data_IF_276968187838
#
_entry.id   IF_276968187838
#
_cell.length_a   1.000
_cell.length_b   1.000
_cell.length_c   1.000
_cell.angle_alpha   90.00
_cell.angle_beta   90.00
_cell.angle_gamma   90.00
#
_symmetry.space_group_name_H-M   'P 1'
#
loop_
_entity.id
_entity.type
_entity.pdbx_description
1 polymer ?
#
# COMPACT_ATOMS: atom_id res chain seq x y z
N UNK A 1 -3.68 25.23 16.51
CA UNK A 1 -2.37 24.98 16.26
C UNK A 1 -1.82 24.18 15.05
N UNK A 2 -0.77 24.47 14.29
CA UNK A 2 -1.23 23.96 13.20
C UNK A 2 0.17 23.25 13.65
N UNK A 3 -0.27 21.89 12.87
CA UNK A 3 0.64 20.71 13.09
C UNK A 3 1.20 20.02 12.45
N UNK A 4 2.67 19.61 12.42
CA UNK A 4 3.90 19.61 11.64
C UNK A 4 4.11 18.28 11.80
N UNK A 5 3.94 17.39 10.60
CA UNK A 5 4.02 16.22 10.23
C UNK A 5 5.04 15.60 9.20
N UNK A 6 5.74 14.45 10.04
CA UNK A 6 6.96 13.82 8.88
C UNK A 6 6.39 12.87 8.38
N UNK A 7 6.49 12.50 7.11
CA UNK A 7 5.91 11.50 6.28
C UNK A 7 7.13 10.38 5.72
N UNK A 8 7.33 9.22 5.86
CA UNK A 8 8.69 8.48 5.70
C UNK A 8 8.03 7.16 4.76
N UNK A 9 8.61 7.20 3.83
CA UNK A 9 8.68 6.37 2.41
C UNK A 9 9.88 5.54 1.74
N UNK A 10 9.73 4.42 1.45
CA UNK A 10 10.88 4.21 0.73
C UNK A 10 10.34 3.60 -0.61
N UNK A 11 9.46 3.70 -1.31
CA UNK A 11 8.90 2.95 -2.59
C UNK A 11 7.65 3.74 -3.36
N UNK A 12 7.49 4.05 -4.53
CA UNK A 12 7.14 5.19 -5.75
C UNK A 12 5.85 5.27 -5.05
N UNK A 13 4.82 4.05 -5.27
CA UNK A 13 3.75 3.37 -4.32
C UNK A 13 3.00 4.21 -2.86
N UNK A 14 3.99 4.21 -2.42
CA UNK A 14 4.36 4.94 -0.51
C UNK A 14 4.09 5.99 -0.69
N UNK A 15 5.47 6.52 -1.87
CA UNK A 15 5.69 8.24 -1.82
C UNK A 15 4.23 8.80 -2.33
N UNK A 16 3.67 8.31 -3.53
CA UNK A 16 2.48 8.55 -4.17
C UNK A 16 1.49 8.78 -2.81
N UNK A 17 1.12 7.87 -2.32
CA UNK A 17 0.46 7.60 -1.19
C UNK A 17 0.46 9.00 0.28
N UNK A 18 2.06 8.85 0.54
CA UNK A 18 2.39 10.39 1.04
C UNK A 18 2.23 11.69 0.88
N UNK A 19 2.11 12.03 -0.69
CA UNK A 19 2.16 12.87 -1.82
C UNK A 19 0.82 13.59 -1.25
N UNK A 20 0.18 12.47 -1.68
CA UNK A 20 -1.29 12.60 -1.82
C UNK A 20 -2.49 13.34 0.21
N UNK A 21 -1.78 12.29 1.06
CA UNK A 21 -1.66 12.76 2.43
C UNK A 21 -1.01 14.04 2.48
N UNK A 22 0.14 14.55 2.49
CA UNK A 22 0.85 15.76 2.34
C UNK A 22 -0.25 17.21 1.79
N UNK A 23 -0.77 16.73 0.93
CA UNK A 23 -1.30 17.72 0.25
C UNK A 23 -2.74 17.70 0.91
N UNK A 24 -3.41 17.08 0.94
CA UNK A 24 -4.58 17.03 1.67
C UNK A 24 -4.46 17.83 2.92
N UNK A 25 -3.47 17.54 3.70
CA UNK A 25 -2.99 18.03 5.44
C UNK A 25 -2.55 19.76 5.28
N UNK A 26 -1.89 19.52 4.28
CA UNK A 26 -1.61 21.04 3.65
C UNK A 26 -2.42 22.32 3.15
N UNK A 27 -3.86 21.68 2.35
CA UNK A 27 -5.19 22.13 1.79
C UNK A 27 -6.11 22.38 3.56
N UNK A 28 -6.11 21.83 4.43
CA UNK A 28 -6.47 21.87 5.81
C UNK A 28 -5.75 22.70 6.63
N UNK A 29 -4.30 23.64 6.24
CA UNK A 29 -3.70 24.51 7.18
C UNK A 29 -2.29 23.53 7.79
N UNK A 30 -2.22 22.59 8.09
CA UNK A 30 -0.92 21.60 8.22
C UNK A 30 -0.22 21.97 8.19
N UNK A 31 1.29 21.42 7.97
CA UNK A 31 2.82 21.90 7.59
C UNK A 31 2.92 20.30 7.60
N UNK A 32 3.49 19.55 6.20
CA UNK A 32 4.21 18.29 6.20
C UNK A 32 5.53 18.39 5.49
N UNK A 33 6.80 17.61 5.82
CA UNK A 33 7.48 17.21 5.31
C UNK A 33 7.52 16.02 5.17
N UNK A 34 8.37 15.42 3.34
CA UNK A 34 8.08 14.15 3.16
C UNK A 34 9.70 13.62 3.11
N UNK A 35 10.21 12.48 4.28
CA UNK A 35 11.71 11.35 3.46
C UNK A 35 11.49 10.30 2.91
N UNK A 36 12.17 10.65 1.93
CA UNK A 36 11.94 9.15 0.81
C UNK A 36 13.47 8.73 1.22
N UNK A 37 13.59 7.99 1.84
CA UNK A 37 14.50 6.87 2.17
C UNK A 37 14.80 5.88 0.75
N UNK A 38 16.59 7.00 0.40
CA UNK A 38 17.04 6.04 -0.79
C UNK A 38 17.14 5.16 -1.25
N UNK A 39 16.43 5.02 -2.56
CA UNK A 39 16.37 3.21 -3.22
C UNK A 39 16.90 3.01 -4.22
N UNK A 40 17.46 2.45 -4.92
CA UNK A 40 17.85 2.57 -6.39
C UNK A 40 16.68 1.87 -7.21
N UNK A 41 16.15 1.88 -8.07
CA UNK A 41 14.98 2.66 -9.24
C UNK A 41 13.85 3.40 -8.92
N UNK A 42 13.68 4.23 -7.46
CA UNK A 42 12.98 5.15 -7.18
C UNK A 42 12.68 6.22 -8.74
N UNK A 43 11.50 6.30 -9.30
CA UNK A 43 11.52 6.80 -10.88
C UNK A 43 11.52 8.53 -9.86
N UNK A 44 12.46 9.17 -10.88
CA UNK A 44 12.69 10.58 -10.71
C UNK A 44 11.56 11.51 -10.83
N UNK A 45 10.78 10.68 -11.87
CA UNK A 45 8.90 11.68 -11.85
C UNK A 45 8.49 11.77 -10.32
N UNK A 46 8.70 10.45 -9.36
CA UNK A 46 7.55 11.01 -8.46
C UNK A 46 8.59 11.44 -7.41
N UNK A 47 10.07 11.44 -7.41
CA UNK A 47 10.55 12.57 -6.23
C UNK A 47 10.50 14.16 -7.05
N UNK A 48 10.69 14.28 -8.29
CA UNK A 48 10.39 16.01 -8.68
C UNK A 48 8.50 16.46 -8.60
N UNK A 49 8.04 15.00 -8.17
CA UNK A 49 6.57 15.49 -8.25
C UNK A 49 6.21 16.40 -6.79
N UNK A 50 7.57 15.02 -5.67
CA UNK A 50 7.32 15.41 -4.28
C UNK A 50 7.59 16.58 -3.86
N UNK A 51 8.85 17.00 -4.64
CA UNK A 51 9.40 18.40 -4.36
C UNK A 51 9.10 19.36 -4.71
N UNK A 52 7.86 19.54 -5.92
CA UNK A 52 7.16 20.57 -5.88
C UNK A 52 6.14 20.69 -5.10
N UNK A 53 5.44 19.80 -4.58
CA UNK A 53 4.69 19.85 -3.64
C UNK A 53 4.52 20.07 -1.72
N UNK A 54 5.84 19.93 -1.56
CA UNK A 54 6.72 20.57 -0.52
C UNK A 54 7.82 20.31 -0.04
N UNK A 55 8.18 20.37 1.02
CA UNK A 55 9.70 20.22 1.44
C UNK A 55 9.95 18.33 1.50
N UNK A 56 10.81 18.10 0.54
CA UNK A 56 11.12 16.09 0.44
C UNK A 56 13.22 16.75 1.30
N UNK A 57 12.69 15.17 2.29
CA UNK A 57 14.19 14.78 2.44
C UNK A 57 14.53 13.45 2.05
N UNK A 58 15.42 13.40 1.64
CA UNK A 58 16.68 12.24 1.18
C UNK A 58 17.68 11.67 1.86
N UNK A 59 17.13 10.90 3.54
CA UNK A 59 17.56 9.94 4.18
C UNK A 59 17.51 9.07 4.69
N UNK A 60 18.51 8.09 4.71
CA UNK A 60 18.01 6.76 5.47
C UNK A 60 17.72 6.68 7.04
N UNK A 61 17.02 5.67 7.32
CA UNK A 61 16.45 5.90 8.46
C UNK A 61 17.50 5.90 9.87
N UNK A 62 18.59 5.64 9.64
CA UNK A 62 19.54 5.90 10.56
C UNK A 62 19.95 7.07 10.66
N UNK A 63 20.14 8.29 9.58
CA UNK A 63 20.40 9.45 9.40
C UNK A 63 19.43 10.76 9.90
N UNK A 64 17.94 9.81 9.37
CA UNK A 64 16.71 10.92 10.12
C UNK A 64 16.82 10.45 11.91
N UNK A 65 16.52 9.43 12.27
CA UNK A 65 16.70 9.29 13.32
C UNK A 65 17.82 9.77 14.43
N UNK A 66 18.60 10.44 13.55
CA UNK A 66 19.32 10.91 14.75
C UNK A 66 19.76 12.47 14.11
N UNK A 67 18.83 12.99 12.85
CA UNK A 67 18.52 14.10 12.90
C UNK A 67 17.76 15.06 13.98
N UNK A 68 18.77 16.34 14.41
CA UNK A 68 17.66 16.46 15.66
C UNK A 68 16.58 17.61 15.04
N UNK A 69 16.40 17.77 13.74
CA UNK A 69 15.42 18.41 12.88
C UNK A 69 13.84 17.41 13.02
N UNK A 70 14.25 16.27 13.67
CA UNK A 70 13.30 15.57 14.07
C UNK A 70 11.94 15.98 15.64
N UNK A 71 12.97 16.36 16.16
CA UNK A 71 12.32 17.63 17.09
C UNK A 71 11.04 18.28 16.75
N UNK A 72 10.97 18.74 15.82
CA UNK A 72 10.34 20.11 15.61
C UNK A 72 9.14 19.62 14.47
N UNK A 73 8.71 18.50 14.82
CA UNK A 73 7.46 17.29 14.45
C UNK A 73 6.44 17.16 15.25
N UNK A 74 5.26 17.31 15.13
CA UNK A 74 4.90 16.40 16.24
C UNK A 74 3.86 15.07 15.64
N UNK A 75 4.24 14.57 15.14
CA UNK A 75 3.90 13.25 14.98
C UNK A 75 4.51 12.64 13.49
N UNK A 76 4.66 11.37 13.41
CA UNK A 76 5.97 11.55 12.33
C UNK A 76 4.76 9.62 12.02
N UNK A 77 4.42 10.13 10.30
CA UNK A 77 3.88 8.92 9.54
C UNK A 77 4.80 7.98 8.74
N UNK A 78 4.68 6.73 8.61
CA UNK A 78 5.33 5.96 8.40
C UNK A 78 4.61 4.80 7.37
N UNK A 79 5.55 4.82 6.18
CA UNK A 79 4.93 4.20 4.89
C UNK A 79 5.51 3.69 4.54
N UNK A 80 6.02 2.64 5.05
CA UNK A 80 6.94 1.55 4.20
C UNK A 80 6.32 -0.01 4.56
N UNK A 81 7.46 -1.22 3.89
CA UNK A 81 6.69 -2.13 3.51
C UNK A 81 7.16 -2.80 4.20
N UNK A 82 6.44 -4.29 4.39
CA UNK A 82 6.23 -5.16 5.67
C UNK A 82 6.87 -4.87 7.03
N UNK A 83 8.11 -5.81 7.27
CA UNK A 83 8.67 -5.79 8.29
C UNK A 83 9.13 -4.47 8.88
N UNK A 84 9.69 -3.43 7.76
CA UNK A 84 10.61 -2.58 7.83
C UNK A 84 9.83 -1.55 8.93
N UNK A 85 8.14 -1.36 8.34
CA UNK A 85 7.49 -0.98 9.62
C UNK A 85 7.77 -1.32 11.05
N UNK A 86 8.04 -2.52 11.22
CA UNK A 86 7.76 -2.93 12.97
C UNK A 86 9.52 -2.08 12.92
N UNK A 87 10.59 -2.83 12.15
CA UNK A 87 11.84 -2.18 12.39
C UNK A 87 11.94 -0.94 12.30
N UNK A 88 11.47 0.38 11.82
CA UNK A 88 11.36 1.71 12.03
C UNK A 88 10.69 1.73 13.28
N UNK A 89 10.14 0.99 13.22
CA UNK A 89 9.38 1.51 14.71
C UNK A 89 10.32 1.40 16.12
N UNK A 90 10.90 0.24 15.93
CA UNK A 90 11.94 -0.28 16.90
C UNK A 90 13.23 0.13 17.02
N UNK A 91 13.22 0.77 15.89
CA UNK A 91 14.59 1.80 15.73
C UNK A 91 14.05 3.00 16.71
N UNK A 92 13.34 3.71 16.42
CA UNK A 92 12.78 4.99 16.61
C UNK A 92 12.77 4.94 18.46
N UNK A 93 12.08 4.58 18.87
CA UNK A 93 12.04 3.87 20.40
C UNK A 93 13.26 3.61 21.35
N UNK A 94 14.38 3.16 20.45
CA UNK A 94 15.82 2.87 20.68
C UNK A 94 16.42 4.38 20.51
N UNK A 95 16.08 5.09 19.60
CA UNK A 95 17.02 5.94 19.28
C UNK A 95 16.43 6.68 20.29
N UNK A 96 14.96 7.20 20.84
CA UNK A 96 15.22 8.12 21.46
C UNK A 96 15.42 8.10 22.91
N UNK A 97 15.18 6.21 23.19
CA UNK A 97 15.46 6.26 24.58
C UNK A 97 16.98 6.49 24.55
N UNK A 98 17.96 6.19 24.01
CA UNK A 98 19.27 6.77 23.44
C UNK A 98 19.79 8.42 23.55
N UNK A 99 18.60 8.53 23.39
CA UNK A 99 19.17 10.44 22.94
C UNK A 99 18.38 11.28 24.21
N UNK A 100 17.60 10.46 25.10
CA UNK A 100 16.63 10.84 26.23
C UNK A 100 15.99 12.03 25.46
N UNK A 101 15.29 11.82 24.55
CA UNK A 101 14.11 12.40 23.90
C UNK A 101 12.63 11.68 24.09
N UNK A 102 11.59 12.30 24.14
CA UNK A 102 10.37 12.34 23.91
C UNK A 102 10.08 11.94 23.40
N UNK A 103 9.06 10.65 23.20
CA UNK A 103 8.28 9.98 21.85
C UNK A 103 7.43 11.00 20.94
N UNK A 104 7.74 10.64 20.49
CA UNK A 104 6.27 11.70 19.18
C UNK A 104 5.89 10.43 18.58
N UNK A 105 4.26 10.85 18.32
CA UNK A 105 3.34 9.78 18.08
C UNK A 105 3.37 9.49 16.47
N UNK A 106 3.90 8.15 16.51
CA UNK A 106 3.79 7.37 14.93
C UNK A 106 2.60 6.80 14.78
N UNK A 107 2.18 7.08 13.75
CA UNK A 107 1.10 7.02 12.65
C UNK A 107 1.71 6.38 11.77
N UNK A 108 0.70 5.19 11.04
CA UNK A 108 1.01 4.56 9.74
C UNK A 108 -0.57 4.10 9.12
N UNK A 109 -0.31 4.17 7.62
CA UNK A 109 -1.32 3.62 6.66
C UNK A 109 -1.17 2.90 5.97
N UNK A 110 -1.87 2.39 4.67
CA UNK A 110 -1.59 2.08 3.43
C UNK A 110 -2.06 2.45 1.82
N UNK A 111 -0.70 2.37 1.17
CA UNK A 111 -0.66 3.00 0.39
C UNK A 111 -1.61 2.82 -0.93
N UNK A 112 -3.02 2.07 -0.28
CA UNK A 112 -4.03 1.49 -1.13
C UNK A 112 -4.69 0.48 -0.85
N UNK A 113 -5.85 -0.33 -1.26
CA UNK A 113 -6.71 -0.96 -0.52
C UNK A 113 -5.57 -2.60 -0.41
N UNK A 114 -6.14 -2.74 0.63
CA UNK A 114 -5.66 -4.38 0.76
C UNK A 114 -6.40 -5.58 0.51
N UNK A 115 -6.47 -6.05 -0.57
CA UNK A 115 -7.55 -6.66 -1.31
C UNK A 115 -7.29 -8.48 -0.82
N UNK A 116 -5.97 -8.56 0.02
CA UNK A 116 -5.30 -9.92 0.54
C UNK A 116 -4.50 -9.89 1.58
N UNK A 117 -4.45 -10.42 2.35
CA UNK A 117 -3.29 -10.54 3.72
C UNK A 117 -3.71 -9.52 4.69
N UNK A 118 -5.20 -9.13 4.55
CA UNK A 118 -5.26 -8.05 5.29
C UNK A 118 -4.96 -8.35 7.21
N UNK A 119 -4.92 -9.01 7.41
CA UNK A 119 -4.13 -9.83 8.85
C UNK A 119 -2.33 -9.76 8.85
N UNK A 120 -2.23 -10.14 7.86
CA UNK A 120 -0.49 -10.03 7.87
C UNK A 120 0.06 -8.20 7.38
N UNK A 121 -0.64 -7.47 7.07
CA UNK A 121 -0.64 -6.39 6.81
C UNK A 121 -0.37 -5.59 7.75
N UNK A 122 -1.92 -5.95 8.87
CA UNK A 122 -2.15 -5.10 10.18
C UNK A 122 -0.89 -5.79 11.39
N UNK A 123 -0.45 -7.17 11.18
CA UNK A 123 0.40 -7.15 12.15
C UNK A 123 2.10 -6.42 11.96
N UNK A 124 2.10 -6.18 11.09
CA UNK A 124 3.30 -5.50 11.18
C UNK A 124 2.76 -3.99 11.43
N UNK A 125 1.77 -2.94 11.82
CA UNK A 125 1.44 -2.59 12.20
C UNK A 125 0.95 -1.96 13.43
N UNK A 126 0.75 -3.16 14.01
CA UNK A 126 0.59 -2.93 15.40
C UNK A 126 1.48 -2.53 16.50
N UNK A 127 1.37 -1.82 17.64
CA UNK A 127 2.13 -0.81 18.28
C UNK A 127 2.50 0.06 17.76
N UNK A 128 1.87 1.24 16.47
CA UNK A 128 1.65 1.97 16.37
C UNK A 128 0.65 2.99 17.45
N UNK A 129 1.11 3.90 17.11
CA UNK A 129 -0.31 5.04 18.13
C UNK A 129 -1.23 4.95 17.57
N UNK A 130 -1.15 5.04 16.34
CA UNK A 130 -2.82 4.85 15.34
C UNK A 130 -2.18 4.63 13.68
N UNK A 131 -3.68 3.36 13.47
CA UNK A 131 -3.49 3.37 12.48
C UNK A 131 -4.28 3.69 11.59
N UNK A 132 -3.97 4.32 10.34
CA UNK A 132 -4.68 4.83 9.57
C UNK A 132 -5.09 3.80 8.64
N UNK A 133 -6.76 3.60 8.36
CA UNK A 133 -7.16 2.32 8.05
C UNK A 133 -8.04 3.51 6.52
N UNK A 134 -8.24 2.50 5.41
CA UNK A 134 -9.17 3.47 4.11
C UNK A 134 -10.73 3.31 4.53
N UNK A 135 -11.69 2.60 4.82
CA UNK A 135 -12.59 2.63 5.23
C UNK A 135 -13.17 1.66 6.36
N UNK A 136 -14.26 1.71 6.69
CA UNK A 136 -15.74 0.36 7.61
C UNK A 136 -15.39 -0.69 7.43
N UNK A 137 -15.12 -1.63 6.09
CA UNK A 137 -14.44 -2.41 5.77
C UNK A 137 -12.85 -2.72 6.79
N UNK A 138 -12.21 -2.07 6.80
CA UNK A 138 -11.06 -2.69 7.05
C UNK A 138 -11.09 -1.99 8.84
N UNK A 139 -11.62 -1.36 9.55
CA UNK A 139 -12.31 -1.35 10.97
C UNK A 139 -12.75 -2.66 11.44
N UNK A 140 -13.69 -3.08 10.92
CA UNK A 140 -14.41 -4.43 11.29
C UNK A 140 -13.53 -5.71 10.69
N UNK A 141 -12.78 -5.56 10.10
CA UNK A 141 -11.63 -6.69 10.02
C UNK A 141 -10.54 -6.23 10.60
N UNK A 142 -10.33 -4.89 11.55
CA UNK A 142 -9.05 -4.45 12.35
C UNK A 142 -10.09 -5.69 13.92
N UNK A 143 -11.29 -4.98 13.91
CA UNK A 143 -11.81 -5.20 15.23
C UNK A 143 -11.88 -6.76 15.19
N UNK A 144 -12.77 -7.34 13.91
CA UNK A 144 -12.53 -9.07 14.37
C UNK A 144 -11.60 -9.62 14.78
N UNK A 145 -10.39 -9.43 14.18
CA UNK A 145 -8.57 -9.78 14.30
C UNK A 145 -8.26 -9.99 15.54
N UNK A 146 -8.96 -8.40 16.10
CA UNK A 146 -7.55 -7.95 17.85
C UNK A 146 -9.15 -8.24 18.83
N UNK A 147 -10.47 -8.73 18.83
CA UNK A 147 -11.13 -9.20 19.57
C UNK A 147 -10.96 -9.86 20.55
N UNK A 148 -10.55 -10.90 20.94
CA UNK A 148 -9.82 -11.45 21.50
C UNK A 148 -8.31 -12.05 21.78
N UNK A 149 -7.48 -10.51 21.42
CA UNK A 149 -6.22 -10.31 21.78
C UNK A 149 -5.64 -9.15 22.69
N UNK A 150 -4.43 -9.19 23.19
CA UNK A 150 -4.31 -7.88 24.13
C UNK A 150 -3.90 -6.83 23.58
N UNK A 151 -4.48 -7.18 21.95
CA UNK A 151 -3.70 -5.56 21.06
C UNK A 151 -5.41 -4.87 20.82
N UNK A 152 -6.92 -5.43 21.42
CA UNK A 152 -8.10 -5.04 20.93
C UNK A 152 -7.83 -3.46 21.53
N UNK A 153 -6.69 -2.93 22.66
CA UNK A 153 -6.60 -1.47 22.62
C UNK A 153 -6.08 -0.63 21.97
N UNK A 154 -5.33 -1.18 20.43
CA UNK A 154 -5.21 -0.65 19.24
C UNK A 154 -5.57 0.53 18.42
N UNK A 155 -5.01 1.92 18.69
CA UNK A 155 -6.35 2.64 18.07
C UNK A 155 -6.14 2.65 16.88
N UNK A 156 -7.36 3.50 15.77
CA UNK A 156 -7.07 3.58 14.52
C UNK A 156 -7.73 4.52 14.33
N UNK A 157 -7.98 4.85 13.29
CA UNK A 157 -8.55 5.95 12.33
C UNK A 157 -8.84 6.06 11.02
N UNK A 158 -10.47 5.93 10.19
CA UNK A 158 -10.75 6.23 9.25
C UNK A 158 -10.05 6.87 8.40
N UNK A 159 -9.42 7.20 7.15
CA UNK A 159 -8.90 8.35 6.99
C UNK A 159 -9.28 8.22 5.04
N UNK A 160 -9.85 7.44 4.84
CA UNK A 160 -9.81 7.44 3.24
C UNK A 160 -9.31 6.82 2.55
N UNK A 161 -9.65 6.15 1.03
CA UNK A 161 -8.36 5.83 0.32
C UNK A 161 -7.79 6.88 0.09
N UNK A 162 -6.28 7.03 0.13
CA UNK A 162 -5.15 7.84 -0.58
C UNK A 162 -5.19 8.67 -1.93
N UNK A 163 -5.85 9.81 -1.93
CA UNK A 163 -6.03 9.96 -3.20
C UNK A 163 -6.04 11.44 -4.04
N UNK A 164 -5.00 11.55 -5.09
CA UNK A 164 -4.90 12.55 -5.42
C UNK A 164 -6.54 13.63 -6.23
N UNK A 165 -7.11 14.59 -5.56
CA UNK A 165 -8.41 14.84 -6.18
C UNK A 165 -7.77 15.76 -6.74
N UNK A 166 -8.29 15.51 -8.24
CA UNK A 166 -8.11 16.51 -9.51
C UNK A 166 -9.38 17.56 -8.75
N UNK A 167 -8.70 19.14 -9.11
CA UNK A 167 -9.56 20.10 -9.83
C UNK A 167 -10.94 19.39 -10.43
N UNK A 168 -12.08 19.60 -10.19
CA UNK A 168 -13.16 19.46 -10.91
C UNK A 168 -13.35 19.57 -12.40
N UNK A 169 -13.69 18.35 -13.03
CA UNK A 169 -13.30 18.35 -14.51
C UNK A 169 -14.03 19.60 -15.05
N UNK A 170 -13.15 20.03 -16.06
CA UNK A 170 -13.91 21.49 -16.88
C UNK A 170 -15.65 20.38 -17.66
N UNK A 171 -16.30 21.60 -17.79
CA UNK A 171 -17.79 20.49 -18.35
C UNK A 171 -17.60 20.87 -19.93
N UNK A 172 -16.81 20.31 -20.60
CA UNK A 172 -16.22 19.98 -21.51
C UNK A 172 -17.38 18.07 -21.79
N UNK A 173 -17.44 18.00 -22.95
CA UNK A 173 -18.12 16.39 -23.19
C UNK A 173 -17.00 15.44 -23.26
N UNK A 174 -17.43 14.62 -22.38
CA UNK A 174 -16.49 13.59 -22.62
C UNK A 174 -16.12 13.01 -24.05
N UNK A 175 -15.05 12.64 -24.48
CA UNK A 175 -14.65 11.68 -25.41
C UNK A 175 -15.03 10.09 -25.57
N UNK A 176 -15.82 9.61 -26.43
CA UNK A 176 -15.96 8.59 -26.38
C UNK A 176 -14.64 7.40 -26.59
N UNK A 177 -13.85 7.01 -25.31
CA UNK A 177 -12.58 6.43 -24.74
C UNK A 177 -13.33 5.88 -23.81
N UNK A 178 -12.61 4.15 -24.38
CA UNK A 178 -12.44 3.75 -23.21
C UNK A 178 -11.02 3.22 -22.78
N UNK A 179 -10.39 3.32 -21.83
CA UNK A 179 -9.12 3.12 -21.16
C UNK A 179 -9.25 2.18 -20.57
N UNK A 180 -8.96 0.89 -20.82
CA UNK A 180 -8.19 -0.28 -20.34
C UNK A 180 -7.16 -0.18 -19.27
N UNK A 181 -7.05 0.05 -17.98
CA UNK A 181 -5.98 0.21 -17.17
C UNK A 181 -5.26 -1.25 -16.75
N UNK A 182 -4.15 -1.55 -17.23
CA UNK A 182 -3.14 -3.38 -17.72
C UNK A 182 -2.80 -3.21 -16.24
N UNK A 183 -2.98 -4.44 -15.69
CA UNK A 183 -2.07 -4.82 -14.22
C UNK A 183 -0.93 -5.56 -15.21
N UNK A 184 0.33 -5.50 -14.66
CA UNK A 184 1.10 -6.15 -14.73
C UNK A 184 1.06 -8.30 -14.87
N UNK A 185 0.57 -8.05 -13.56
CA UNK A 185 0.27 -9.61 -13.05
C UNK A 185 -0.99 -10.16 -13.07
N UNK A 186 -1.99 -9.22 -14.01
CA UNK A 186 -3.69 -9.40 -14.14
C UNK A 186 -4.01 -9.68 -15.28
N UNK A 187 -5.09 -10.32 -15.89
CA UNK A 187 -4.38 -11.72 -15.01
C UNK A 187 -3.17 -12.20 -15.09
N UNK A 188 -3.08 -13.33 -14.69
CA UNK A 188 -1.01 -13.62 -15.09
C UNK A 188 -0.93 -14.80 -16.39
N UNK A 189 -2.39 -15.69 -16.28
CA UNK A 189 -2.00 -16.61 -16.94
C UNK A 189 -2.31 -16.29 -18.71
N UNK A 190 -1.22 -16.92 -19.49
CA UNK A 190 -1.17 -16.65 -20.79
C UNK A 190 -2.62 -16.06 -21.51
N UNK A 191 -3.22 -17.26 -21.92
CA UNK A 191 -4.41 -17.69 -22.35
C UNK A 191 -5.76 -16.44 -21.76
N UNK A 192 -5.27 -15.97 -20.39
CA UNK A 192 -6.28 -15.08 -20.03
C UNK A 192 -5.75 -13.71 -20.67
N UNK A 193 -4.45 -13.70 -20.65
CA UNK A 193 -4.53 -12.47 -21.13
C UNK A 193 -4.51 -12.39 -22.68
N UNK A 194 -4.64 -13.13 -23.29
CA UNK A 194 -5.32 -13.37 -24.72
C UNK A 194 -6.52 -12.98 -25.07
N UNK A 195 -7.15 -14.01 -23.76
CA UNK A 195 -8.76 -13.54 -23.87
C UNK A 195 -9.15 -11.99 -23.74
N UNK A 196 -8.68 -11.57 -22.80
CA UNK A 196 -8.71 -10.17 -22.38
C UNK A 196 -8.45 -9.03 -23.97
N UNK A 197 -7.10 -9.30 -24.49
CA UNK A 197 -6.87 -8.25 -25.79
C UNK A 197 -8.29 -9.26 -26.71
N UNK A 198 -8.31 -10.11 -26.62
CA UNK A 198 -9.38 -10.61 -28.02
C UNK A 198 -10.97 -10.03 -27.21
N UNK A 199 -11.32 -10.00 -26.19
CA UNK A 199 -12.30 -9.34 -25.78
C UNK A 199 -12.65 -7.42 -26.40
N UNK A 200 -11.47 -7.16 -25.78
CA UNK A 200 -10.89 -5.42 -25.72
C UNK A 200 -11.47 -5.38 -27.94
N UNK A 201 -10.77 -6.39 -28.78
CA UNK A 201 -10.87 -6.31 -30.37
C UNK A 201 -12.21 -6.04 -30.51
N UNK A 202 -12.86 -7.51 -29.85
CA UNK A 202 -14.46 -7.38 -30.20
C UNK A 202 -15.49 -6.43 -29.89
N UNK A 203 -15.11 -5.71 -28.82
CA UNK A 203 -15.44 -4.03 -28.55
C UNK A 203 -15.23 -3.18 -29.25
N UNK A 204 -14.37 -3.31 -29.32
CA UNK A 204 -13.99 -1.45 -30.64
C UNK A 204 -14.52 -2.02 -31.95
N UNK A 205 -14.62 -3.35 -32.51
CA UNK A 205 -15.26 -3.64 -33.56
C UNK A 205 -16.18 -3.11 -33.59
N UNK A 206 -17.47 -3.38 -32.54
CA UNK A 206 -18.46 -3.11 -32.34
C UNK A 206 -19.35 -1.29 -31.83
N UNK A 207 -17.96 -1.11 -31.43
CA UNK A 207 -17.82 0.32 -31.29
C UNK A 207 -17.28 1.04 -32.08
N UNK A 208 -17.15 1.52 -33.57
CA UNK A 208 -16.64 2.50 -34.45
C UNK A 208 -16.37 3.70 -34.28
N UNK A 209 -17.01 4.30 -33.26
CA UNK A 209 -17.21 5.98 -32.55
C UNK A 209 -16.52 5.74 -31.45
N UNK A 210 -16.18 4.50 -31.18
CA UNK A 210 -15.35 4.56 -30.25
C UNK A 210 -13.58 4.29 -29.74
N UNK A 211 -12.78 4.94 -29.05
CA UNK A 211 -11.28 4.79 -29.05
C UNK A 211 -11.33 3.96 -27.94
N UNK A 212 -10.55 2.39 -28.17
CA UNK A 212 -9.97 1.47 -26.80
C UNK A 212 -8.68 1.88 -26.86
N UNK A 213 -8.52 2.52 -25.84
CA UNK A 213 -6.64 2.50 -25.23
C UNK A 213 -6.39 1.58 -23.98
N UNK A 214 -5.40 0.64 -24.81
CA UNK A 214 -4.66 -0.09 -23.78
C UNK A 214 -3.47 0.84 -22.99
N UNK A 215 -4.07 0.99 -21.92
CA UNK A 215 -2.96 1.92 -20.81
C UNK A 215 -1.67 0.95 -20.02
N UNK A 216 -0.69 0.57 -20.78
CA UNK A 216 0.28 -0.24 -19.88
C UNK A 216 0.78 0.32 -18.78
N UNK A 217 1.17 -0.77 -17.75
CA UNK A 217 1.65 -0.04 -16.32
C UNK A 217 3.01 1.18 -16.19
N UNK A 218 3.77 0.04 -17.30
CA UNK A 218 5.09 0.31 -18.01
C UNK A 218 5.55 0.10 -19.70
N UNK A 219 5.92 0.80 -20.09
CA UNK A 219 7.17 1.04 -21.14
C UNK A 219 7.77 -0.82 -21.38
N UNK A 220 7.66 -0.77 -22.48
CA UNK A 220 8.21 -2.16 -23.01
C UNK A 220 9.47 -2.81 -22.93
N UNK A 221 10.27 -0.94 -22.48
CA UNK A 221 12.01 -1.52 -21.95
C UNK A 221 11.97 -1.24 -20.57
N UNK A 222 10.73 -0.77 -19.70
CA UNK A 222 11.14 -0.51 -18.59
C UNK A 222 10.96 -1.57 -17.42
N UNK A 223 11.93 -1.90 -16.78
CA UNK A 223 12.04 -2.90 -16.02
C UNK A 223 11.04 -2.16 -14.36
N UNK A 224 10.15 -3.17 -14.13
CA UNK A 224 9.44 -3.09 -13.03
C UNK A 224 9.70 -4.39 -11.55
N UNK A 225 8.97 -3.81 -10.55
CA UNK A 225 8.96 -5.21 -9.63
C UNK A 225 8.64 -6.44 -9.75
N UNK A 226 7.65 -6.34 -10.60
CA UNK A 226 6.82 -7.50 -11.32
C UNK A 226 7.77 -7.99 -12.11
N UNK A 227 7.64 -9.46 -11.99
CA UNK A 227 8.46 -10.22 -13.29
C UNK A 227 7.24 -10.29 -13.99
N UNK A 228 7.96 -9.72 -15.14
CA UNK A 228 6.27 -10.22 -16.68
C UNK A 228 7.26 -10.96 -17.61
N UNK A 229 6.95 -12.06 -18.09
CA UNK A 229 7.80 -12.75 -18.89
C UNK A 229 7.31 -11.62 -20.80
N UNK A 230 5.67 -11.55 -20.28
CA UNK A 230 5.21 -10.75 -21.68
C UNK A 230 5.15 -9.34 -21.73
N UNK A 231 5.30 -8.02 -21.78
CA UNK A 231 4.38 -6.96 -22.34
C UNK A 231 3.28 -7.06 -22.98
N UNK A 232 2.08 -6.25 -22.64
CA UNK A 232 0.95 -6.23 -23.30
C UNK A 232 0.88 -6.12 -24.69
N UNK A 233 1.59 -5.43 -25.56
CA UNK A 233 2.11 -5.21 -26.69
C UNK A 233 2.68 -6.17 -27.17
N UNK A 234 3.67 -7.51 -26.91
CA UNK A 234 3.63 -9.03 -27.55
C UNK A 234 2.14 -9.82 -27.70
N UNK A 235 1.67 -9.63 -26.42
CA UNK A 235 -0.01 -10.44 -26.29
C UNK A 235 -0.76 -9.91 -27.09
N UNK A 236 -0.66 -8.48 -27.73
CA UNK A 236 -1.57 -7.56 -28.55
C UNK A 236 -1.46 -8.37 -29.69
N UNK A 237 -0.32 -8.59 -30.13
CA UNK A 237 0.52 -8.87 -31.65
C UNK A 237 0.38 -10.47 -31.90
N UNK A 238 0.20 -11.01 -30.66
CA UNK A 238 0.38 -12.53 -30.72
C UNK A 238 -1.37 -13.31 -30.84
N UNK A 239 -2.45 -12.42 -30.40
CA UNK A 239 -3.59 -12.34 -30.03
C UNK A 239 -4.58 -12.01 -31.25
N UNK A 240 -4.32 -10.87 -31.89
CA UNK A 240 -4.65 -10.19 -32.95
C UNK A 240 -4.56 -10.12 -34.60
N UNK A 241 -2.75 -10.52 -34.35
CA UNK A 241 -2.56 -10.42 -35.69
C UNK A 241 -2.29 -8.57 -36.02
N UNK A 242 -3.66 -8.32 -36.81
CA UNK A 242 -4.00 -7.11 -36.95
C UNK A 242 -4.98 -6.46 -36.11
N UNK A 243 -5.06 -5.57 -35.23
CA UNK A 243 -5.81 -5.16 -34.39
C UNK A 243 -6.67 -4.32 -35.48
N UNK A 244 -8.31 -4.08 -34.37
CA UNK A 244 -8.85 -2.80 -35.03
C UNK A 244 -8.40 -1.35 -35.18
N UNK A 245 -8.79 -0.45 -35.92
CA UNK A 245 -7.61 0.57 -36.04
C UNK A 245 -8.08 1.76 -34.73
N UNK A 246 -9.60 1.32 -34.17
CA UNK A 246 -9.41 1.85 -32.85
C UNK A 246 -9.01 1.55 -31.77
N UNK A 247 -8.24 0.63 -31.73
CA UNK A 247 -7.51 -0.14 -30.70
C UNK A 247 -6.20 0.04 -30.67
N UNK A 248 -5.48 0.57 -29.80
CA UNK A 248 -4.45 1.41 -29.46
C UNK A 248 -3.67 1.12 -27.89
N UNK A 249 -2.65 0.92 -27.58
CA UNK A 249 -1.52 1.35 -27.10
C UNK A 249 -1.80 2.49 -26.66
N UNK A 250 -1.40 3.36 -25.37
CA UNK A 250 -1.14 5.01 -25.15
C UNK A 250 -0.48 4.92 -23.67
N UNK A 251 0.37 5.27 -23.71
CA UNK A 251 1.67 5.66 -22.82
C UNK A 251 1.17 7.42 -22.19
N UNK A 252 0.44 7.85 -22.43
CA UNK A 252 0.03 9.10 -21.73
C UNK A 252 -0.26 8.45 -20.40
N UNK A 253 -0.04 9.35 -19.55
CA UNK A 253 -0.20 9.78 -18.11
C UNK A 253 -2.11 8.96 -18.26
N UNK A 254 -2.03 8.51 -16.40
CA UNK A 254 -3.72 7.87 -16.69
C UNK A 254 -4.38 8.61 -16.46
N UNK A 255 -3.82 9.96 -15.34
CA UNK A 255 -4.97 11.08 -14.99
C UNK A 255 -5.17 12.14 -16.47
N UNK A 256 -4.17 12.22 -17.31
CA UNK A 256 -4.63 12.71 -18.26
C UNK A 256 -6.05 12.06 -19.30
N UNK A 257 -5.55 10.65 -19.65
CA UNK A 257 -6.39 9.98 -20.16
C UNK A 257 -7.79 10.00 -19.63
N UNK A 258 -8.01 10.02 -18.35
CA UNK A 258 -9.03 9.69 -17.39
C UNK A 258 -9.95 11.35 -17.43
N UNK A 259 -9.37 12.37 -17.37
CA UNK A 259 -9.66 13.58 -17.82
C UNK A 259 -10.63 13.54 -19.02
N UNK A 260 -10.54 12.37 -20.20
CA UNK A 260 -11.20 12.73 -21.11
C UNK A 260 -11.99 11.87 -22.05
N UNK A 261 -11.89 11.01 -20.74
CA UNK A 261 -12.44 9.47 -21.48
C UNK A 261 -13.90 9.69 -20.77
N UNK A 262 -14.68 8.82 -21.26
CA UNK A 262 -16.29 8.27 -20.80
C UNK A 262 -16.03 6.60 -19.67
N UNK A 263 -15.28 5.86 -20.47
CA UNK A 263 -14.82 4.89 -19.35
C UNK A 263 -13.55 4.76 -19.01
N UNK A 264 -13.31 3.57 -17.70
CA UNK A 264 -12.30 2.90 -17.55
C UNK A 264 -12.74 1.51 -17.06
N UNK A 265 -11.62 0.38 -17.67
CA UNK A 265 -12.16 -0.45 -17.28
C UNK A 265 -10.80 -1.28 -16.85
N UNK A 266 -11.07 -2.14 -15.71
CA UNK A 266 -10.02 -2.62 -15.47
C UNK A 266 -10.35 -4.78 -14.55
N UNK A 267 -9.31 -5.27 -14.42
CA UNK A 267 -9.83 -6.38 -13.31
C UNK A 267 -9.85 -6.01 -12.43
N UNK A 268 -8.80 -5.88 -11.34
CA UNK A 268 -8.75 -5.30 -10.01
C UNK A 268 -7.18 -3.65 -9.56
N UNK A 269 -7.83 -3.20 -10.63
CA UNK A 269 -7.03 -1.83 -9.64
C UNK A 269 -7.63 -1.36 -9.38
N UNK A 270 -7.04 -0.66 -8.40
CA UNK A 270 -7.66 0.80 -7.22
C UNK A 270 -7.61 2.05 -8.70
N UNK A 271 -6.90 1.99 -9.80
CA UNK A 271 -6.94 3.23 -10.49
C UNK A 271 -8.59 3.69 -11.20
N UNK A 272 -9.59 2.54 -10.57
CA UNK A 272 -11.27 2.81 -10.41
C UNK A 272 -11.51 4.24 -9.50
N UNK A 273 -10.78 3.97 -8.62
CA UNK A 273 -11.39 5.32 -7.84
C UNK A 273 -10.37 6.22 -8.25
N UNK A 274 -9.33 6.70 -8.96
CA UNK A 274 -9.16 7.87 -9.77
C UNK A 274 -9.97 7.97 -10.73
N UNK A 275 -10.75 7.29 -11.56
CA UNK A 275 -11.41 7.15 -12.50
C UNK A 275 -13.14 7.99 -11.94
N UNK A 276 -13.34 7.72 -10.64
CA UNK A 276 -14.73 8.12 -10.57
C UNK A 276 -14.17 9.62 -10.05
N UNK A 277 -13.09 9.89 -9.26
CA UNK A 277 -12.31 11.21 -9.17
C UNK A 277 -12.23 11.97 -10.53
N UNK A 278 -11.94 11.76 -11.16
CA UNK A 278 -12.15 12.42 -12.57
C UNK A 278 -13.38 12.35 -13.17
N UNK A 279 -14.47 11.47 -12.77
CA UNK A 279 -15.62 11.70 -13.19
C UNK A 279 -15.58 10.40 -14.59
N UNK A 280 -15.02 9.74 -14.17
CA UNK A 280 -14.93 8.73 -15.30
C UNK A 280 -15.36 7.57 -14.78
N UNK A 281 -16.39 6.50 -15.80
CA UNK A 281 -17.34 5.27 -15.43
C UNK A 281 -16.43 4.47 -15.17
N UNK A 282 -16.07 3.63 -14.36
CA UNK A 282 -15.62 2.74 -13.79
C UNK A 282 -16.24 1.19 -14.45
N UNK A 283 -15.46 0.42 -14.44
CA UNK A 283 -15.89 -1.02 -15.05
C UNK A 283 -14.57 -1.83 -14.66
N UNK A 284 -15.10 -2.83 -13.90
CA UNK A 284 -14.46 -4.12 -13.42
C UNK A 284 -14.84 -5.39 -14.14
N UNK A 285 -13.92 -5.93 -14.90
CA UNK A 285 -14.11 -7.37 -15.88
C UNK A 285 -14.34 -8.72 -15.39
N UNK A 286 -15.71 -8.84 -15.09
CA UNK A 286 -16.17 -10.02 -14.95
C UNK A 286 -15.79 -11.33 -14.94
N UNK A 287 -15.31 -11.00 -16.35
CA UNK A 287 -15.17 -12.47 -17.40
C UNK A 287 -14.48 -13.57 -17.04
N UNK A 288 -13.79 -13.55 -15.93
CA UNK A 288 -12.33 -14.28 -15.34
C UNK A 288 -12.99 -14.72 -14.00
N UNK A 289 -14.08 -14.42 -13.82
CA UNK A 289 -14.88 -14.97 -12.29
C UNK A 289 -14.40 -13.91 -11.17
N UNK A 290 -14.77 -14.38 -10.37
CA UNK A 290 -14.38 -13.64 -8.97
C UNK A 290 -13.74 -14.84 -8.13
N UNK A 291 -12.15 -14.29 -8.36
CA UNK A 291 -10.83 -15.13 -8.09
C UNK A 291 -9.78 -14.07 -6.94
N UNK A 292 -9.28 -15.03 -5.71
CA UNK A 292 -8.79 -14.57 -4.90
C UNK A 292 -7.50 -14.21 -5.66
N UNK A 293 -6.95 -14.90 -6.63
CA UNK A 293 -5.42 -14.03 -7.05
C UNK A 293 -5.67 -13.06 -8.11
N UNK A 294 -6.98 -13.11 -9.03
CA UNK A 294 -7.21 -11.64 -9.38
C UNK A 294 -7.87 -10.31 -8.46
N UNK A 295 -8.37 -10.51 -7.35
CA UNK A 295 -8.43 -9.33 -6.25
C UNK A 295 -9.88 -9.08 -6.54
N UNK A 296 -10.54 -9.76 -7.47
CA UNK A 296 -11.78 -9.42 -7.82
C UNK A 296 -12.95 -10.14 -6.93
N UNK A 297 -13.29 -10.37 -5.66
CA UNK A 297 -14.08 -10.54 -4.78
C UNK A 297 -14.32 -9.48 -3.73
N UNK A 298 -13.29 -8.46 -4.33
CA UNK A 298 -13.61 -7.12 -3.06
C UNK A 298 -14.16 -5.83 -3.79
N UNK A 299 -14.86 -6.40 -5.12
CA UNK A 299 -15.68 -6.15 -6.14
C UNK A 299 -16.92 -6.26 -6.28
N UNK A 300 -17.38 -7.99 -5.65
CA UNK A 300 -18.52 -8.21 -5.66
C UNK A 300 -19.84 -7.67 -5.34
N UNK A 301 -19.91 -6.48 -4.29
CA UNK A 301 -21.01 -6.03 -4.01
C UNK A 301 -20.91 -3.90 -4.11
N UNK A 302 -19.80 -4.03 -5.42
CA UNK A 302 -19.10 -2.80 -5.92
C UNK A 302 -20.39 -2.17 -7.36
N UNK A 303 -21.09 -2.75 -7.77
CA UNK A 303 -22.40 -2.80 -8.97
C UNK A 303 -22.01 -2.01 -10.12
N UNK A 304 -20.31 -2.74 -9.85
CA UNK A 304 -18.89 -2.62 -11.18
C UNK A 304 -18.95 -3.45 -12.25
N UNK A 305 -19.02 -5.09 -11.70
CA UNK A 305 -19.12 -6.02 -12.35
C UNK A 305 -19.77 -6.32 -13.16
N UNK A 306 -18.88 -6.04 -14.91
CA UNK A 306 -19.43 -6.32 -16.56
C UNK A 306 -18.69 -7.25 -16.78
N UNK A 307 -19.09 -8.04 -17.80
CA UNK A 307 -18.83 -8.60 -19.25
C UNK A 307 -19.06 -8.34 -20.05
N UNK A 308 -17.38 -8.19 -20.46
CA UNK A 308 -16.85 -7.41 -21.81
C UNK A 308 -16.94 -8.77 -22.62
N UNK A 309 -17.54 -9.51 -22.68
CA UNK A 309 -17.83 -10.46 -23.83
C UNK A 309 -19.36 -11.13 -23.41
N UNK A 310 -20.35 -10.52 -22.79
CA UNK A 310 -21.47 -10.85 -22.73
C UNK A 310 -21.96 -8.78 -23.49
N UNK A 311 -21.41 -7.83 -23.26
CA UNK A 311 -21.55 -6.46 -23.89
C UNK A 311 -21.77 -6.27 -25.55
N UNK A 312 -23.03 -5.57 -25.86
CA UNK A 312 -23.44 -5.89 -27.07
C UNK A 312 -22.31 -4.33 -27.78
N UNK A 313 -22.22 -3.82 -27.36
CA UNK A 313 -21.23 -2.52 -27.63
C UNK A 313 -20.36 -1.62 -26.38
N UNK A 314 -19.71 -0.69 -26.48
CA UNK A 314 -19.40 0.37 -25.33
C UNK A 314 -20.44 1.21 -24.70
N UNK A 315 -21.29 1.68 -25.47
CA UNK A 315 -22.43 1.85 -25.10
C UNK A 315 -23.04 1.57 -24.40
N UNK A 316 -23.69 0.06 -24.78
CA UNK A 316 -24.37 -0.84 -23.91
C UNK A 316 -23.58 -0.65 -22.78
N UNK A 317 -22.39 -0.87 -22.43
CA UNK A 317 -21.31 -1.02 -21.36
C UNK A 317 -21.40 0.31 -20.21
N UNK A 318 -21.27 1.17 -20.76
CA UNK A 318 -21.51 2.70 -20.44
C UNK A 318 -22.97 2.72 -19.64
N UNK A 319 -23.69 2.34 -19.93
CA UNK A 319 -25.30 2.58 -19.37
C UNK A 319 -25.41 1.43 -18.30
N UNK A 320 -24.35 0.62 -18.08
CA UNK A 320 -24.56 -0.14 -16.70
C UNK A 320 -23.46 0.14 -15.68
N UNK A 321 -22.88 1.37 -15.79
CA UNK A 321 -21.45 1.06 -14.75
C UNK A 321 -21.85 2.36 -13.65
N UNK A 322 -22.69 2.17 -12.71
CA UNK A 322 -22.48 3.35 -11.81
C UNK A 322 -22.04 2.36 -10.64
N UNK A 323 -21.55 2.93 -9.89
CA UNK A 323 -21.06 2.15 -8.24
C UNK A 323 -21.77 2.50 -7.35
N UNK A 324 -22.22 1.21 -6.43
CA UNK A 324 -22.89 1.16 -5.26
C UNK A 324 -22.77 2.12 -4.21
N UNK A 325 -23.46 3.12 -3.85
CA UNK A 325 -23.48 4.10 -2.26
C UNK A 325 -22.85 3.44 -1.39
N UNK A 326 -23.43 2.64 -1.13
CA UNK A 326 -23.19 1.45 0.29
C UNK A 326 -21.78 1.07 0.40
N UNK A 327 -21.32 0.41 -0.98
CA UNK A 327 -20.16 -0.29 -1.44
C UNK A 327 -19.10 0.95 -1.67
N UNK A 328 -19.32 1.58 -1.98
CA UNK A 328 -18.25 3.53 -1.93
C UNK A 328 -17.67 3.57 -0.21
N UNK A 329 -19.00 3.92 0.17
CA UNK A 329 -18.88 3.80 1.91
C UNK A 329 -18.18 2.98 2.29
N UNK A 330 -18.40 1.70 2.21
CA UNK A 330 -17.86 0.54 2.96
C UNK A 330 -16.48 0.87 2.65
N UNK A 331 -15.73 0.62 1.91
CA UNK A 331 -14.37 0.49 1.36
C UNK A 331 -13.65 1.79 1.45
N UNK A 332 -14.38 3.04 2.43
CA UNK A 332 -13.67 3.86 2.43
C UNK A 332 -13.71 5.48 1.20
N UNK A 333 -14.06 5.41 0.05
CA UNK A 333 -14.38 6.36 -0.75
C UNK A 333 -15.75 7.30 -0.48
N UNK A 334 -15.69 7.51 0.57
CA UNK A 334 -16.73 8.58 1.49
C UNK A 334 -16.03 10.39 1.42
N UNK A 335 -16.82 11.19 1.36
CA UNK A 335 -16.73 12.43 1.87
C UNK A 335 -15.85 12.33 3.40
N UNK A 336 -16.40 12.25 3.76
CA UNK A 336 -16.83 11.86 5.17
C UNK A 336 -14.93 11.54 5.74
N UNK A 337 -14.64 10.64 5.28
CA UNK A 337 -13.67 10.10 5.54
C UNK A 337 -11.89 10.63 4.57
N UNK A 338 -11.15 11.71 5.47
CA UNK A 338 -10.30 12.45 5.36
C UNK A 338 -9.13 12.98 5.60
N UNK A 339 -8.23 13.44 5.41
CA UNK A 339 -7.13 13.83 6.03
C UNK A 339 -7.68 14.48 7.62
N UNK A 340 -8.52 14.98 7.60
CA UNK A 340 -9.30 15.98 8.73
C UNK A 340 -9.85 15.40 9.99
N UNK A 341 -9.53 13.57 9.91
CA UNK A 341 -10.24 12.95 10.80
C UNK A 341 -8.60 12.32 11.39
N UNK A 342 -7.65 12.44 10.53
CA UNK A 342 -6.07 11.79 11.16
C UNK A 342 -5.62 13.29 12.24
N UNK A 343 -6.09 14.25 11.62
CA UNK A 343 -5.29 15.65 12.27
C UNK A 343 -6.32 15.52 13.65
N UNK A 344 -7.27 15.35 13.64
CA UNK A 344 -8.28 15.18 14.49
C UNK A 344 -7.60 14.36 15.79
N UNK A 345 -7.38 13.31 15.56
CA UNK A 345 -6.88 11.80 16.14
C UNK A 345 -5.63 12.31 16.67
N UNK A 346 -4.33 12.85 16.09
CA UNK A 346 -3.50 13.38 16.13
C UNK A 346 -3.14 14.32 17.43
N UNK A 347 -4.45 15.15 16.93
CA UNK A 347 -4.69 16.47 18.44
C UNK A 347 -4.73 15.78 19.38
N UNK A 348 -5.91 15.13 19.35
CA UNK A 348 -6.56 13.97 20.61
C UNK A 348 -5.36 13.39 21.44
N UNK A 349 -4.46 12.84 20.84
CA UNK A 349 -3.09 11.84 20.94
C UNK A 349 -2.25 13.26 21.53
N UNK A 350 -1.72 13.90 21.00
CA UNK A 350 -1.33 15.27 21.52
C UNK A 350 -1.95 15.80 23.24
N UNK A 351 -2.81 15.92 23.13
CA UNK A 351 -3.80 16.59 24.21
C UNK A 351 -3.22 15.86 25.66
N UNK A 352 -2.33 14.81 25.69
CA UNK A 352 -2.14 13.78 26.91
C UNK A 352 -3.11 13.24 27.28
N UNK A 353 -4.20 12.62 26.81
CA UNK A 353 -4.48 11.13 27.39
C UNK A 353 -3.72 10.09 26.66
N UNK A 354 -2.51 9.78 27.28
CA UNK A 354 -1.61 8.84 26.94
C UNK A 354 -0.97 8.15 28.34
N UNK A 355 -2.34 7.24 28.52
CA UNK A 355 -2.47 6.47 29.80
C UNK A 355 -2.06 4.80 28.89
N UNK A 356 -2.29 4.84 27.83
CA UNK A 356 -1.63 3.55 27.13
C UNK A 356 -0.19 3.67 26.68
N UNK A 357 0.88 2.82 27.40
CA UNK A 357 1.86 2.51 27.32
C UNK A 357 2.16 1.86 26.25
N UNK A 358 2.88 2.44 24.37
CA UNK A 358 2.65 1.48 22.94
C UNK A 358 2.55 0.11 23.65
N UNK A 359 1.73 -0.27 22.72
CA UNK A 359 1.51 -2.15 22.80
C UNK A 359 3.02 -2.46 22.14
N UNK A 360 3.38 -3.11 23.49
CA UNK A 360 4.85 -4.05 23.29
C UNK A 360 4.64 -5.17 21.83
N UNK A 361 4.94 -5.10 20.82
CA UNK A 361 5.33 -6.19 20.30
C UNK A 361 5.34 -7.92 20.90
N UNK A 362 6.27 -7.71 21.99
CA UNK A 362 6.85 -8.68 22.26
C UNK A 362 5.72 -9.34 23.57
N UNK A 363 4.56 -8.66 22.97
CA UNK A 363 3.09 -9.34 23.75
C UNK A 363 2.64 -10.75 23.16
N UNK A 364 2.32 -11.63 23.77
CA UNK A 364 1.69 -12.89 23.41
C UNK A 364 0.71 -12.77 22.46
N UNK A 365 0.27 -11.99 22.60
CA UNK A 365 -0.84 -11.68 21.32
C UNK A 365 -0.45 -11.48 19.74
N UNK A 366 0.77 -10.64 19.85
CA UNK A 366 1.12 -11.11 18.73
C UNK A 366 2.19 -12.34 18.00
N UNK A 367 2.60 -13.48 18.79
CA UNK A 367 3.07 -14.51 18.59
C UNK A 367 1.69 -15.52 17.57
N UNK A 368 1.00 -15.29 18.17
CA UNK A 368 -0.36 -15.25 16.97
C UNK A 368 0.19 -15.46 15.37
N UNK A 369 -0.06 -13.93 15.24
CA UNK A 369 0.06 -13.15 13.78
C UNK A 369 1.52 -13.68 13.56
N UNK A 370 2.92 -13.68 14.49
CA UNK A 370 4.16 -14.13 13.94
C UNK A 370 4.08 -15.62 13.51
N UNK A 371 3.35 -16.47 13.91
CA UNK A 371 3.50 -17.99 13.48
C UNK A 371 2.76 -18.03 12.01
N UNK A 372 2.32 -17.09 11.27
CA UNK A 372 1.58 -17.53 9.89
C UNK A 372 2.86 -16.58 9.20
N UNK A 373 4.13 -16.23 10.16
CA UNK A 373 5.00 -15.70 8.92
C UNK A 373 5.99 -16.26 8.26
N UNK A 374 6.54 -16.20 7.30
CA UNK A 374 7.34 -17.40 6.53
C UNK A 374 8.77 -17.33 7.57
N UNK A 375 9.13 -18.40 7.89
CA UNK A 375 10.76 -18.43 7.93
C UNK A 375 11.85 -17.54 7.91
N UNK A 376 11.73 -17.06 6.48
CA UNK A 376 12.34 -15.60 6.05
C UNK A 376 11.88 -14.21 6.51
N UNK A 377 10.68 -14.13 6.84
CA UNK A 377 9.79 -12.44 7.76
C UNK A 377 10.70 -13.14 9.28
N UNK A 378 10.30 -14.15 9.87
CA UNK A 378 10.80 -14.27 10.82
C UNK A 378 12.25 -14.31 11.72
N UNK A 379 12.93 -14.55 10.46
CA UNK A 379 14.54 -14.24 10.81
C UNK A 379 15.06 -12.86 10.43
N UNK A 380 14.36 -12.13 9.74
CA UNK A 380 14.55 -10.79 9.09
C UNK A 380 14.26 -10.18 10.26
N UNK A 381 12.89 -10.25 11.12
CA UNK A 381 12.09 -9.25 11.87
C UNK A 381 13.23 -9.57 13.37
N UNK A 382 13.66 -10.65 13.35
CA UNK A 382 14.70 -10.81 14.57
C UNK A 382 15.87 -10.85 14.44
N UNK A 383 16.63 -10.27 13.62
CA UNK A 383 17.76 -9.80 12.89
C UNK A 383 17.66 -8.18 13.81
N UNK A 384 16.52 -7.79 13.07
CA UNK A 384 16.03 -6.12 13.58
C UNK A 384 16.06 -6.09 15.09
N UNK A 385 15.22 -6.80 15.69
CA UNK A 385 15.15 -7.06 17.00
C UNK A 385 16.50 -7.20 17.88
N UNK A 386 17.43 -7.77 17.13
CA UNK A 386 18.92 -7.95 17.51
C UNK A 386 19.60 -6.59 17.21
N UNK A 387 19.51 -5.81 16.30
CA UNK A 387 19.94 -4.40 16.03
C UNK A 387 19.38 -3.56 16.85
N UNK A 388 17.91 -3.73 17.14
CA UNK A 388 17.48 -2.67 18.32
C UNK A 388 17.58 -3.28 19.82
N UNK A 389 18.76 -4.21 20.33
CA UNK A 389 18.66 -4.72 21.45
C UNK A 389 17.84 -5.15 22.08
N UNK A 390 16.35 -5.79 21.02
CA UNK A 390 15.32 -6.12 21.62
C UNK A 390 15.46 -7.80 21.37
N UNK A 391 16.27 -8.05 22.47
CA UNK A 391 16.28 -9.63 22.38
C UNK A 391 15.40 -10.77 23.28
N UNK A 392 14.65 -9.95 23.54
CA UNK A 392 12.84 -11.00 24.32
C UNK A 392 12.42 -10.72 22.75
N UNK A 393 12.08 -9.70 22.10
CA UNK A 393 11.51 -9.92 20.79
C UNK A 393 12.19 -10.82 19.87
N UNK A 394 13.60 -10.99 19.70
CA UNK A 394 14.49 -11.97 18.86
C UNK A 394 14.31 -13.25 19.31
N UNK A 395 14.86 -13.32 20.51
CA UNK A 395 14.49 -14.77 21.20
C UNK A 395 12.80 -15.27 19.93
N UNK A 396 11.93 -14.53 20.62
CA UNK A 396 10.68 -15.51 20.29
C UNK A 396 10.30 -15.13 18.82
N UNK A 397 10.55 -14.39 18.08
CA UNK A 397 10.78 -14.66 16.19
C UNK A 397 11.83 -16.03 16.25
N UNK A 398 12.99 -16.69 16.64
CA UNK A 398 13.60 -17.28 16.83
C UNK A 398 13.01 -18.48 17.39
N UNK A 399 11.91 -18.42 18.18
CA UNK A 399 11.47 -19.94 18.40
C UNK A 399 10.37 -20.05 17.66
N UNK A 400 9.51 -19.40 17.19
CA UNK A 400 8.45 -19.38 15.90
C UNK A 400 9.58 -19.99 14.53
N UNK A 401 10.22 -19.15 14.37
CA UNK A 401 11.64 -19.70 13.06
C UNK A 401 11.94 -21.22 12.93
N UNK A 402 12.44 -21.72 14.86
CA UNK A 402 12.98 -22.74 14.41
C UNK A 402 11.82 -24.25 14.87
N UNK A 403 10.77 -23.44 15.25
CA UNK A 403 9.45 -24.40 15.29
C UNK A 403 9.08 -24.71 13.50
N UNK A 404 9.01 -23.85 12.28
CA UNK A 404 9.19 -23.97 10.99
C UNK A 404 9.69 -25.05 10.38
N UNK A 405 11.39 -24.93 11.13
CA UNK A 405 12.32 -25.36 10.30
C UNK A 405 13.61 -25.91 11.77
N UNK A 406 12.79 -27.11 12.76
CA UNK A 406 13.81 -27.93 13.45
C UNK A 406 15.09 -28.15 13.22
N UNK A 407 15.39 -28.76 11.81
CA UNK A 407 16.34 -28.91 11.84
C UNK A 407 17.51 -27.65 11.34
N UNK A 408 17.35 -26.66 11.66
CA UNK A 408 17.64 -25.37 10.94
C UNK A 408 19.17 -24.96 12.08
N UNK A 409 19.90 -25.33 12.01
CA UNK A 409 21.53 -25.28 13.04
C UNK A 409 21.70 -23.82 13.57
N UNK A 410 21.85 -23.08 12.38
CA UNK A 410 21.97 -21.23 12.43
C UNK A 410 20.91 -20.89 13.21
N UNK A 411 19.63 -20.88 12.68
CA UNK A 411 18.09 -20.47 13.55
C UNK A 411 18.47 -20.91 15.30
N UNK A 412 18.92 -21.97 15.24
CA UNK A 412 19.49 -22.64 17.01
C UNK A 412 20.77 -22.34 17.77
N UNK A 413 21.41 -21.93 16.80
CA UNK A 413 22.68 -21.43 17.15
C UNK A 413 22.58 -19.87 17.49
N UNK A 414 21.78 -18.87 16.99
CA UNK A 414 21.43 -17.55 16.99
C UNK A 414 20.86 -17.56 17.91
N UNK A 415 19.77 -17.86 18.35
CA UNK A 415 18.48 -18.40 19.86
C UNK A 415 19.50 -18.80 20.35
N UNK A 416 20.14 -19.47 20.78
CA UNK A 416 21.12 -19.59 21.87
C UNK A 416 21.79 -18.27 22.32
N UNK A 417 22.54 -17.45 21.05
CA UNK A 417 23.56 -16.83 21.14
C UNK A 417 22.12 -15.45 22.00
N UNK A 418 21.13 -15.10 21.67
CA UNK A 418 20.06 -14.08 21.80
C UNK A 418 19.84 -14.31 23.36
N UNK A 419 19.79 -15.81 23.99
CA UNK A 419 19.15 -15.77 25.09
C UNK A 419 20.43 -15.76 26.19
N UNK A 420 21.56 -15.77 25.80
CA UNK A 420 22.78 -15.45 26.69
C UNK A 420 22.44 -14.45 27.77
N UNK A 421 22.41 -14.69 29.16
CA UNK A 421 22.36 -14.05 30.38
C UNK A 421 23.21 -12.63 30.37
N UNK A 422 24.30 -13.10 30.41
CA UNK A 422 25.47 -12.08 30.36
C UNK A 422 25.81 -11.48 29.29
N UNK A 423 25.62 -9.78 29.28
CA UNK A 423 25.73 -9.03 28.24
C UNK A 423 27.14 -8.98 27.24
N UNK A 424 28.20 -9.53 28.29
CA UNK A 424 29.52 -10.06 26.81
C UNK A 424 29.33 -10.78 26.50
N UNK A 425 29.20 -11.90 26.96
CA UNK A 425 29.33 -13.22 26.30
C UNK A 425 27.40 -13.27 24.94
N UNK A 426 26.47 -12.98 25.45
CA UNK A 426 25.96 -12.52 24.49
C UNK A 426 26.28 -11.76 22.81
N UNK A 427 27.40 -10.95 23.07
CA UNK A 427 28.20 -9.88 22.46
C UNK A 427 28.60 -10.59 21.26
N UNK A 428 29.47 -11.07 22.29
CA UNK A 428 30.90 -12.22 21.75
C UNK A 428 29.61 -13.34 20.76
N UNK A 429 28.80 -14.05 21.26
CA UNK A 429 28.33 -15.12 20.82
C UNK A 429 27.42 -14.81 19.30
N UNK A 430 26.94 -13.62 19.83
CA UNK A 430 25.99 -12.64 18.24
C UNK A 430 27.28 -12.34 17.18
N UNK A 431 28.43 -11.95 17.61
CA UNK A 431 29.62 -11.85 16.74
C UNK A 431 29.98 -12.72 15.86
N UNK A 432 30.34 -14.53 16.69
CA UNK A 432 30.97 -15.15 15.84
C UNK A 432 29.81 -16.53 15.50
N UNK A 433 28.29 -16.15 15.64
CA UNK A 433 26.98 -16.71 15.10
C UNK A 433 26.81 -16.26 13.85
N UNK A 434 26.87 -17.34 12.69
CA UNK A 434 26.56 -16.53 10.86
C UNK A 434 25.09 -15.32 11.30
N UNK A 435 25.02 -14.28 10.88
CA UNK A 435 24.01 -13.57 10.35
C UNK A 435 22.77 -14.82 9.43
N UNK A 436 21.59 -14.51 9.97
CA UNK A 436 20.51 -15.10 9.16
C UNK A 436 20.41 -14.63 7.56
N UNK A 437 21.25 -14.91 6.51
CA UNK A 437 21.24 -14.45 5.60
C UNK A 437 19.92 -15.02 5.01
N UNK A 438 19.35 -14.32 4.07
CA UNK A 438 18.20 -14.52 4.01
C UNK A 438 18.57 -16.19 2.53
#
# INVERSE_FOLDING_TARGET
MTLKLLLVADSDSQLLACQALADAVRALGGAVTVNAIPKPGTPAGVLGALERSGPLWAMSTTRLLADPRLEGFDAIGVYLTGSKLAEFRSTYRLSRQRQRQPLRPLFCGFNGVVLERFEEAIAWRLGYDLICLNGPRDQARLDLLLRHTPFQAQRSVITGLARNRPAPASSKARERILVFAEQVVMPAAPHERRRLVQMLARLARRSPDWQVLIKPRVAAHETTFHAVDTHISATLREALGSPPANLQLSYEPLPQLLQRSRLLATVSSTALFDALDFGCRPVVVADFGLRQDLGTPFFAASGLLRSLDASEDLDALEQGSDADPAWLHWVGYHPEFSAANLLRALTDLAGGVHDSAPLQLSHPGYVVNAADLSTNQLRRGAEAAIRCRDYDEAARLLEIAQLHRPDNRNIGRRLAAVRQRNRLLRRLALLVTPGLRA
#
